data_IF_868156770005
#
_entry.id   IF_868156770005
#
_cell.length_a   1.000
_cell.length_b   1.000
_cell.length_c   1.000
_cell.angle_alpha   90.00
_cell.angle_beta   90.00
_cell.angle_gamma   90.00
#
_symmetry.space_group_name_H-M   'P 1'
#
loop_
_entity.id
_entity.type
_entity.pdbx_description
1 polymer ?
#
# COMPACT_ATOMS: atom_id res chain seq x y z
N UNK A 1 -20.33 -4.43 20.51
CA UNK A 1 -19.20 -4.53 19.88
C UNK A 1 -18.51 -5.22 20.87
N UNK A 2 -18.04 -6.63 20.87
CA UNK A 2 -17.03 -7.55 21.34
C UNK A 2 -15.96 -7.24 22.16
N UNK A 3 -15.64 -7.72 23.37
CA UNK A 3 -14.65 -6.78 23.98
C UNK A 3 -14.20 -7.90 25.15
N UNK A 4 -13.18 -7.36 26.26
CA UNK A 4 -12.94 -8.07 27.25
C UNK A 4 -13.08 -7.09 28.29
N UNK A 5 -13.76 -7.77 29.24
CA UNK A 5 -14.03 -7.29 30.68
C UNK A 5 -13.11 -7.60 31.51
N UNK A 6 -12.82 -6.73 32.56
CA UNK A 6 -11.71 -6.98 33.76
C UNK A 6 -12.43 -6.71 35.00
N UNK A 7 -12.87 -7.97 35.60
CA UNK A 7 -13.06 -8.10 36.81
C UNK A 7 -12.34 -7.87 37.66
N UNK A 8 -12.40 -7.12 38.66
CA UNK A 8 -11.24 -7.11 40.21
C UNK A 8 -11.68 -6.21 41.16
N UNK A 9 -11.48 -6.74 42.66
CA UNK A 9 -11.94 -5.95 43.81
C UNK A 9 -11.19 -4.80 43.91
N UNK A 10 -10.93 -3.23 44.17
CA UNK A 10 -10.48 -2.40 44.27
C UNK A 10 -9.27 -2.78 45.73
N UNK A 11 -8.08 -2.31 45.27
CA UNK A 11 -7.25 -2.90 46.30
C UNK A 11 -5.85 -2.31 46.47
N UNK A 12 -4.53 -2.96 47.19
CA UNK A 12 -3.63 -2.59 46.64
C UNK A 12 -2.84 -3.71 45.59
N UNK A 13 -3.37 -4.18 44.94
CA UNK A 13 -3.24 -4.97 43.61
C UNK A 13 -4.02 -4.29 42.42
N UNK A 14 -4.20 -3.06 42.52
CA UNK A 14 -4.99 -2.05 41.64
C UNK A 14 -3.79 -1.84 40.86
N UNK A 15 -2.77 -1.75 41.02
CA UNK A 15 -1.37 -1.43 40.40
C UNK A 15 -1.07 -2.86 39.58
N UNK A 16 -1.19 -3.55 39.86
CA UNK A 16 -0.51 -4.74 38.92
C UNK A 16 -2.59 -5.17 37.76
N UNK A 17 -3.37 -4.62 38.04
CA UNK A 17 -4.68 -5.06 37.97
C UNK A 17 -4.50 -3.44 35.81
N UNK A 18 -4.39 -2.37 36.84
CA UNK A 18 -3.77 -1.08 35.52
C UNK A 18 -2.76 -1.81 34.80
N UNK A 19 -1.38 -2.60 34.88
CA UNK A 19 -0.22 -2.95 34.13
C UNK A 19 -1.07 -4.28 33.29
N UNK A 20 -1.79 -4.90 33.86
CA UNK A 20 -2.65 -5.52 32.90
C UNK A 20 -3.53 -5.58 31.68
N UNK A 21 -4.17 -3.80 32.42
CA UNK A 21 -4.92 -2.73 31.24
C UNK A 21 -4.40 -2.82 30.32
N UNK A 22 -3.10 -1.92 30.88
CA UNK A 22 -2.46 -0.95 29.94
C UNK A 22 -1.48 -2.42 28.55
N UNK A 23 -1.22 -3.40 28.94
CA UNK A 23 -0.90 -4.67 28.28
C UNK A 23 -1.88 -5.30 27.18
N UNK A 24 -3.15 -5.56 27.87
CA UNK A 24 -4.31 -6.09 27.21
C UNK A 24 -4.81 -5.07 26.11
N UNK A 25 -5.05 -3.37 26.27
CA UNK A 25 -5.28 -2.20 25.61
C UNK A 25 -4.37 -2.26 24.70
N UNK A 26 -3.09 -2.17 24.62
CA UNK A 26 -1.96 -2.71 23.83
C UNK A 26 -1.96 -3.56 22.67
N UNK A 27 -2.44 -4.73 22.85
CA UNK A 27 -2.34 -5.71 22.13
C UNK A 27 -3.28 -6.05 21.71
N UNK A 28 -4.95 -5.97 22.14
CA UNK A 28 -6.16 -5.55 21.56
C UNK A 28 -7.20 -4.43 21.64
N UNK A 29 -5.90 -3.04 21.51
CA UNK A 29 -6.81 -2.03 21.17
C UNK A 29 -7.40 -1.60 22.75
N UNK A 30 -7.18 -0.45 22.91
CA UNK A 30 -8.16 0.52 24.20
C UNK A 30 -9.57 0.23 23.88
N UNK A 31 -10.26 0.01 22.98
CA UNK A 31 -11.70 0.28 23.22
C UNK A 31 -12.42 -1.29 22.82
N UNK A 32 -11.42 -2.12 23.07
CA UNK A 32 -11.84 -3.28 23.25
C UNK A 32 -11.13 -3.94 24.39
N UNK A 33 -10.95 -2.86 25.65
CA UNK A 33 -10.70 -3.47 26.87
C UNK A 33 -11.15 -2.75 27.82
N UNK A 34 -12.11 -3.45 28.53
CA UNK A 34 -13.18 -2.48 29.70
C UNK A 34 -12.68 -2.41 31.08
N UNK A 35 -12.28 -1.76 32.16
CA UNK A 35 -12.46 -1.85 33.32
C UNK A 35 -13.31 -2.06 34.23
N UNK A 36 -14.08 -2.86 35.19
CA UNK A 36 -14.94 -1.89 36.18
C UNK A 36 -14.92 -0.82 37.07
N UNK A 37 -14.10 0.37 36.54
CA UNK A 37 -13.56 1.33 36.70
C UNK A 37 -13.88 2.48 36.09
N UNK A 38 -13.90 2.77 35.01
CA UNK A 38 -13.99 3.98 34.06
C UNK A 38 -15.38 4.57 34.06
N UNK A 39 -15.83 5.26 34.84
CA UNK A 39 -17.46 5.97 34.90
C UNK A 39 -16.65 7.74 34.96
N UNK A 40 -18.10 8.57 33.71
CA UNK A 40 -17.53 9.78 34.23
C UNK A 40 -18.39 10.29 35.26
N UNK A 41 -17.88 11.27 35.97
CA UNK A 41 -18.66 11.67 37.14
C UNK A 41 -20.00 12.31 36.50
N UNK A 42 -21.17 11.78 37.31
CA UNK A 42 -22.62 12.00 36.99
C UNK A 42 -23.37 10.96 36.39
N UNK A 43 -23.18 9.68 35.89
CA UNK A 43 -23.86 8.55 35.41
C UNK A 43 -24.38 7.84 36.46
N UNK A 44 -25.61 6.95 35.61
CA UNK A 44 -25.99 5.84 37.02
C UNK A 44 -25.23 4.52 36.92
N UNK A 45 -24.60 4.29 37.53
CA UNK A 45 -23.28 3.31 38.03
C UNK A 45 -24.05 2.26 37.23
N UNK A 46 -25.31 1.08 37.37
CA UNK A 46 -25.28 0.20 36.86
C UNK A 46 -25.29 0.03 35.32
N UNK A 47 -26.28 0.72 34.46
CA UNK A 47 -26.61 0.37 33.53
C UNK A 47 -25.35 0.49 32.01
N UNK A 48 -24.74 1.39 32.34
CA UNK A 48 -22.81 1.54 31.41
C UNK A 48 -22.57 -0.24 31.64
N UNK A 49 -22.40 -0.13 32.83
CA UNK A 49 -21.27 -1.35 33.50
C UNK A 49 -22.24 -2.72 32.90
N UNK A 50 -23.08 -2.78 33.27
CA UNK A 50 -24.28 -4.04 32.06
C UNK A 50 -23.85 -4.09 30.72
N UNK A 51 -24.19 -2.82 30.11
CA UNK A 51 -23.83 -2.91 28.70
C UNK A 51 -22.70 -3.42 28.41
N UNK A 52 -21.37 -2.90 29.20
CA UNK A 52 -20.42 -3.27 28.66
C UNK A 52 -19.85 -4.56 28.83
N UNK A 53 -20.72 -5.45 30.12
CA UNK A 53 -20.26 -6.73 30.34
C UNK A 53 -21.23 -7.41 29.54
N UNK A 54 -22.51 -7.17 28.64
CA UNK A 54 -23.25 -8.05 28.03
C UNK A 54 -23.03 -7.57 26.61
N UNK A 55 -22.09 -7.20 26.34
CA UNK A 55 -20.97 -6.64 24.74
C UNK A 55 -19.66 -7.35 25.24
N UNK A 56 -19.37 -8.07 26.00
CA UNK A 56 -17.91 -8.24 26.05
C UNK A 56 -18.12 -9.85 25.52
N UNK A 57 -16.61 -10.47 25.08
CA UNK A 57 -16.40 -11.89 24.30
C UNK A 57 -16.26 -12.69 25.30
N UNK A 58 -15.18 -11.72 27.04
CA UNK A 58 -14.39 -12.81 27.56
C UNK A 58 -14.60 -11.69 29.25
N UNK A 59 -14.68 -12.80 29.90
CA UNK A 59 -14.51 -12.00 31.31
C UNK A 59 -13.29 -12.17 32.02
N UNK A 60 -12.32 -11.47 32.28
CA UNK A 60 -11.12 -11.49 33.27
C UNK A 60 -11.47 -11.70 34.67
N UNK A 61 -11.50 -12.73 35.50
CA UNK A 61 -11.84 -12.53 36.77
C UNK A 61 -10.49 -12.59 37.64
N UNK A 62 -10.54 -11.14 38.04
CA UNK A 62 -9.18 -10.95 38.71
C UNK A 62 -9.05 -11.58 40.47
N UNK A 63 -8.49 -12.65 40.60
CA UNK A 63 -8.22 -13.29 41.97
C UNK A 63 -6.79 -12.58 43.01
N UNK A 64 -7.30 -12.08 43.66
CA UNK A 64 -5.91 -11.57 44.36
C UNK A 64 -6.17 -11.98 46.19
N UNK A 65 -5.34 -11.73 46.85
CA UNK A 65 -5.14 -12.49 48.26
C UNK A 65 -6.38 -11.81 48.92
N UNK A 66 -6.71 -12.51 49.81
CA UNK A 66 -8.09 -11.78 50.21
C UNK A 66 -9.50 -12.08 49.53
N UNK A 67 -9.30 -12.36 48.13
CA UNK A 67 -10.71 -12.34 47.77
C UNK A 67 -11.63 -13.46 48.17
N UNK A 68 -11.91 -14.12 48.59
CA UNK A 68 -12.62 -15.10 49.36
C UNK A 68 -13.45 -14.59 50.50
N UNK A 69 -12.40 -13.73 51.37
CA UNK A 69 -12.79 -13.30 52.76
C UNK A 69 -13.60 -11.56 52.10
N UNK A 70 -13.57 -11.58 51.22
CA UNK A 70 -14.82 -10.33 50.78
C UNK A 70 -16.01 -10.72 50.52
N UNK A 71 -16.10 -11.96 50.10
CA UNK A 71 -17.38 -12.59 49.62
C UNK A 71 -18.19 -12.61 51.59
N UNK A 72 -17.46 -13.02 52.53
CA UNK A 72 -17.99 -13.44 53.36
C UNK A 72 -18.25 -11.74 54.30
N UNK A 73 -17.66 -10.86 54.15
CA UNK A 73 -18.14 -9.19 54.24
C UNK A 73 -19.88 -8.92 53.77
N UNK A 74 -20.68 -9.27 54.69
CA UNK A 74 -21.53 -8.86 54.27
C UNK A 74 -22.14 -7.16 54.07
N UNK A 75 -22.05 -7.30 52.07
CA UNK A 75 -22.62 -5.80 51.55
C UNK A 75 -23.89 -6.41 50.81
N UNK A 76 -24.77 -5.06 51.14
CA UNK A 76 -25.77 -4.82 50.74
C UNK A 76 -26.40 -5.25 48.95
N UNK A 77 -25.03 -4.71 48.08
CA UNK A 77 -24.77 -5.32 46.77
C UNK A 77 -22.83 -5.28 46.83
N UNK A 78 -22.79 -6.83 46.36
CA UNK A 78 -21.14 -6.94 45.98
C UNK A 78 -21.40 -7.16 43.80
N UNK A 79 -20.91 -6.01 43.36
CA UNK A 79 -20.79 -6.10 42.17
C UNK A 79 -19.91 -6.89 41.71
N UNK A 80 -18.76 -7.52 41.91
CA UNK A 80 -17.91 -8.44 41.47
C UNK A 80 -18.66 -10.05 41.48
N UNK A 81 -19.75 -10.34 42.37
CA UNK A 81 -20.24 -11.80 42.48
C UNK A 81 -21.59 -11.52 41.45
N UNK A 82 -22.11 -10.03 41.58
CA UNK A 82 -23.00 -10.24 40.27
C UNK A 82 -22.43 -10.15 39.14
N UNK A 83 -21.03 -9.29 38.79
CA UNK A 83 -20.90 -9.61 37.38
C UNK A 83 -20.10 -11.03 37.09
N UNK A 84 -19.82 -11.33 38.08
CA UNK A 84 -19.01 -12.99 37.28
C UNK A 84 -20.56 -14.09 37.45
N UNK A 85 -21.12 -13.84 37.85
CA UNK A 85 -22.08 -14.45 38.02
C UNK A 85 -23.58 -14.15 36.91
N UNK A 86 -23.62 -12.99 36.44
CA UNK A 86 -24.33 -12.75 35.33
C UNK A 86 -23.63 -13.21 34.14
N UNK A 87 -21.60 -13.70 34.08
CA UNK A 87 -21.06 -13.70 33.03
C UNK A 87 -21.55 -15.31 32.44
N UNK A 88 -21.32 -16.05 33.42
CA UNK A 88 -21.58 -17.29 33.84
C UNK A 88 -23.31 -17.41 33.11
N UNK A 89 -23.84 -16.99 33.85
CA UNK A 89 -25.40 -16.97 33.36
C UNK A 89 -25.87 -16.87 31.79
N UNK A 90 -24.93 -16.26 31.25
CA UNK A 90 -24.99 -15.77 30.22
C UNK A 90 -24.23 -16.46 29.05
N UNK A 91 -23.17 -17.64 29.52
CA UNK A 91 -22.39 -17.96 28.75
C UNK A 91 -21.29 -17.29 28.69
N UNK A 92 -20.90 -15.79 29.14
CA UNK A 92 -19.76 -15.63 28.44
C UNK A 92 -18.43 -16.35 29.28
N UNK A 93 -17.58 -16.42 28.40
CA UNK A 93 -16.44 -17.11 29.29
C UNK A 93 -15.88 -16.63 29.91
N UNK A 94 -15.28 -17.17 30.98
CA UNK A 94 -14.93 -16.35 32.05
C UNK A 94 -13.60 -17.18 32.56
N UNK A 95 -12.27 -16.11 32.57
CA UNK A 95 -10.98 -16.28 32.78
C UNK A 95 -10.63 -16.28 33.94
N UNK A 96 -10.05 -16.61 34.68
CA UNK A 96 -9.76 -16.55 36.01
C UNK A 96 -8.03 -16.40 35.79
N UNK A 97 -7.99 -14.95 36.63
CA UNK A 97 -6.88 -14.64 37.17
C UNK A 97 -5.91 -14.62 38.53
N UNK A 98 -5.24 -16.08 39.09
CA UNK A 98 -4.83 -15.55 40.23
C UNK A 98 -3.34 -14.69 40.42
N UNK A 99 -3.55 -14.20 41.56
CA UNK A 99 -2.31 -13.18 41.35
C UNK A 99 -1.32 -13.78 42.11
N UNK A 100 -0.18 -13.44 42.12
CA UNK A 100 0.97 -13.96 42.57
C UNK A 100 0.87 -15.39 43.35
N UNK A 101 1.23 -16.10 44.37
CA UNK A 101 1.17 -17.49 44.63
C UNK A 101 -0.95 -17.45 45.43
N UNK A 102 -1.78 -16.88 45.25
CA UNK A 102 -3.25 -17.37 45.90
C UNK A 102 -3.47 -18.51 44.93
N UNK A 103 -3.81 -19.89 45.72
CA UNK A 103 -4.07 -20.84 46.16
C UNK A 103 -5.83 -20.46 44.71
N UNK A 104 -5.88 -21.39 44.14
CA UNK A 104 -7.14 -21.44 43.13
C UNK A 104 -8.46 -21.91 44.42
N UNK A 105 -9.23 -21.33 44.34
CA UNK A 105 -10.81 -21.24 44.97
C UNK A 105 -11.12 -22.72 45.20
N UNK A 106 -11.69 -23.35 45.95
CA UNK A 106 -12.08 -24.15 45.89
C UNK A 106 -13.83 -24.26 45.55
N UNK A 107 -14.85 -25.47 45.40
CA UNK A 107 -16.00 -25.28 45.28
C UNK A 107 -16.88 -24.87 46.30
N UNK A 108 -16.66 -24.91 47.64
CA UNK A 108 -17.25 -25.06 49.41
C UNK A 108 -16.90 -23.85 49.63
N UNK A 109 -16.07 -23.17 49.43
CA UNK A 109 -15.54 -22.31 49.84
C UNK A 109 -16.12 -20.65 48.88
N UNK A 110 -16.60 -20.62 47.45
CA UNK A 110 -17.12 -20.10 47.07
C UNK A 110 -18.90 -19.95 47.34
N UNK A 111 -19.24 -18.64 47.16
CA UNK A 111 -20.89 -18.77 46.85
C UNK A 111 -21.49 -19.79 45.80
N UNK A 112 -22.30 -19.77 46.23
CA UNK A 112 -23.40 -21.14 45.23
C UNK A 112 -23.30 -20.65 43.44
N UNK A 113 -23.33 -19.42 44.06
CA UNK A 113 -23.08 -18.53 42.33
C UNK A 113 -22.19 -18.50 41.55
N UNK A 114 -20.88 -18.60 42.02
CA UNK A 114 -19.34 -18.43 41.76
C UNK A 114 -19.02 -19.92 41.35
N UNK A 115 -19.83 -21.14 42.03
CA UNK A 115 -19.30 -21.83 42.25
C UNK A 115 -18.38 -23.07 41.24
N UNK A 116 -18.81 -22.33 39.71
CA UNK A 116 -18.31 -22.91 37.98
C UNK A 116 -16.79 -22.30 38.37
N UNK A 117 -16.74 -21.29 38.84
CA UNK A 117 -14.90 -20.63 39.09
C UNK A 117 -14.25 -21.29 39.33
N UNK A 118 -14.22 -22.61 40.36
CA UNK A 118 -13.76 -23.60 40.65
C UNK A 118 -12.88 -24.45 39.72
N UNK A 119 -14.14 -24.98 38.91
CA UNK A 119 -13.06 -25.80 37.71
C UNK A 119 -12.93 -25.17 36.05
N UNK A 120 -12.97 -23.56 36.23
CA UNK A 120 -12.40 -23.10 35.24
C UNK A 120 -10.60 -23.35 35.39
N UNK A 121 -10.13 -23.11 33.73
CA UNK A 121 -8.82 -22.88 33.47
C UNK A 121 -8.23 -21.70 34.44
N UNK A 122 -7.46 -21.37 35.06
CA UNK A 122 -7.39 -20.22 35.81
C UNK A 122 -5.50 -19.72 34.86
N UNK A 123 -5.48 -18.97 34.80
CA UNK A 123 -4.13 -17.69 34.48
C UNK A 123 -3.38 -17.37 35.77
N UNK A 124 -2.27 -17.58 35.44
CA UNK A 124 -1.70 -17.32 37.43
C UNK A 124 -0.71 -15.68 36.56
N UNK A 125 -0.42 -14.68 37.48
CA UNK A 125 0.18 -13.55 37.02
C UNK A 125 0.86 -12.64 38.39
N UNK A 126 2.63 -13.25 38.20
CA UNK A 126 3.17 -12.70 39.17
C UNK A 126 3.89 -11.91 38.54
N UNK A 127 4.93 -10.46 39.59
CA UNK A 127 5.28 -9.30 39.54
C UNK A 127 6.31 -9.70 39.23
N UNK A 128 6.83 -11.13 39.56
CA UNK A 128 8.11 -11.66 39.75
C UNK A 128 8.27 -11.86 37.50
N UNK A 129 7.56 -12.50 37.42
CA UNK A 129 7.47 -13.14 35.72
C UNK A 129 6.32 -12.48 35.02
N UNK A 130 5.79 -11.50 35.42
CA UNK A 130 4.62 -10.41 34.98
C UNK A 130 4.89 -9.97 33.44
N UNK A 131 5.85 -10.50 32.61
CA UNK A 131 5.36 -10.33 31.25
C UNK A 131 5.63 -11.52 30.78
N UNK A 132 6.06 -12.61 31.00
CA UNK A 132 5.79 -14.33 30.71
C UNK A 132 4.25 -14.54 30.66
N UNK A 133 3.97 -14.11 32.01
CA UNK A 133 2.40 -14.34 32.63
C UNK A 133 1.45 -13.81 31.80
N UNK A 134 1.53 -12.32 31.51
CA UNK A 134 0.79 -12.04 30.79
C UNK A 134 0.53 -12.30 29.48
N UNK A 135 1.31 -12.41 28.63
CA UNK A 135 1.50 -13.13 27.25
C UNK A 135 1.20 -14.38 27.49
N UNK A 136 1.03 -15.13 28.35
CA UNK A 136 0.35 -16.01 28.37
C UNK A 136 -1.68 -16.26 28.26
N UNK A 137 -1.54 -14.94 29.43
CA UNK A 137 -3.16 -14.48 29.40
C UNK A 137 -3.60 -14.15 28.04
N UNK A 138 -2.37 -13.22 27.95
CA UNK A 138 -3.05 -12.49 26.29
C UNK A 138 -3.52 -13.93 25.10
N UNK A 139 -2.95 -15.05 25.10
CA UNK A 139 -3.00 -15.86 23.88
C UNK A 139 -4.44 -16.86 24.66
N UNK A 140 -4.27 -16.84 25.86
CA UNK A 140 -6.17 -17.03 26.69
C UNK A 140 -6.86 -16.56 26.46
N UNK A 141 -6.94 -15.51 25.95
CA UNK A 141 -7.82 -14.32 25.22
C UNK A 141 -7.76 -13.79 24.20
N UNK A 142 -6.77 -13.99 23.18
CA UNK A 142 -6.93 -14.29 21.77
C UNK A 142 -7.60 -15.40 21.06
N UNK A 143 -8.53 -16.62 22.24
CA UNK A 143 -9.07 -17.51 21.65
C UNK A 143 -11.13 -16.97 21.88
N UNK A 144 -10.84 -15.72 22.17
CA UNK A 144 -12.16 -14.97 22.52
C UNK A 144 -12.17 -13.24 21.63
N UNK A 145 -11.00 -12.74 21.59
CA UNK A 145 -10.98 -11.67 20.83
C UNK A 145 -10.46 -11.65 20.23
N UNK A 146 -10.17 -10.21 19.24
CA UNK A 146 -8.75 -10.48 17.65
C UNK A 146 -8.13 -9.36 18.37
N UNK A 147 -7.02 -9.29 18.59
CA UNK A 147 -5.48 -8.44 18.46
C UNK A 147 -5.98 -6.95 17.71
N UNK A 148 -6.12 -5.96 18.19
CA UNK A 148 -6.45 -4.65 17.19
C UNK A 148 -4.95 -4.76 16.57
N UNK A 149 -5.28 -4.55 15.09
CA UNK A 149 -3.93 -4.17 14.35
C UNK A 149 -3.12 -3.44 15.10
N UNK A 150 -1.80 -3.40 15.08
CA UNK A 150 -0.45 -3.21 14.39
C UNK A 150 -1.09 -2.60 12.98
N UNK A 151 -1.31 -1.47 12.46
CA UNK A 151 -2.17 -0.60 11.51
C UNK A 151 -1.76 -1.39 10.56
N UNK A 152 -2.27 -2.65 9.81
CA UNK A 152 -1.28 -3.07 8.31
C UNK A 152 -1.04 -1.39 7.73
N UNK A 153 0.05 -1.33 7.32
CA UNK A 153 0.36 -0.09 6.44
C UNK A 153 -0.62 0.48 5.99
N UNK A 154 -2.17 1.15 5.77
CA UNK A 154 -2.48 1.49 5.24
C UNK A 154 -2.54 1.69 3.50
N UNK A 155 -3.05 1.29 2.38
CA UNK A 155 -2.27 1.23 0.91
C UNK A 155 -2.07 2.36 0.59
N UNK A 156 -0.22 2.49 0.50
CA UNK A 156 -0.15 3.62 0.60
C UNK A 156 -0.05 4.33 -0.41
N UNK A 157 -1.18 5.36 -0.60
CA UNK A 157 -1.80 6.18 -1.05
C UNK A 157 -0.48 6.62 -2.37
N UNK A 158 -1.17 6.16 -3.34
CA UNK A 158 -0.34 6.32 -4.66
C UNK A 158 0.49 7.51 -4.16
N UNK A 159 1.76 7.58 -4.56
CA UNK A 159 2.65 8.81 -4.26
C UNK A 159 2.36 9.80 -5.38
N UNK A 160 1.82 10.72 -4.48
CA UNK A 160 1.68 12.05 -5.15
C UNK A 160 2.44 12.16 -6.60
N UNK A 161 2.41 12.72 -7.51
CA UNK A 161 3.68 12.90 -8.49
C UNK A 161 3.77 14.22 -8.34
N UNK A 162 5.27 13.96 -7.89
CA UNK A 162 6.16 15.11 -7.99
C UNK A 162 6.00 16.41 -8.87
N UNK A 163 5.15 17.08 -8.28
CA UNK A 163 4.32 17.72 -9.75
C UNK A 163 4.87 19.71 -9.65
N UNK A 164 5.24 20.22 -8.69
CA UNK A 164 5.29 21.89 -8.83
C UNK A 164 6.53 22.31 -9.31
N UNK A 165 7.57 21.77 -8.38
CA UNK A 165 9.07 22.08 -8.36
C UNK A 165 9.44 22.08 -9.56
N UNK A 166 9.75 20.79 -10.09
CA UNK A 166 10.54 21.14 -11.92
C UNK A 166 9.53 21.74 -12.82
N UNK A 167 8.05 21.81 -12.49
CA UNK A 167 7.14 22.61 -13.39
C UNK A 167 7.29 24.13 -13.68
N UNK A 168 7.75 24.50 -12.07
CA UNK A 168 7.49 26.30 -11.88
C UNK A 168 8.79 26.41 -12.22
N UNK A 169 10.05 26.03 -12.32
CA UNK A 169 11.47 26.10 -12.99
C UNK A 169 11.36 25.53 -14.83
N UNK A 170 10.35 25.14 -15.05
CA UNK A 170 10.56 25.56 -16.72
C UNK A 170 9.67 26.46 -17.31
N UNK A 171 8.57 26.46 -16.38
CA UNK A 171 7.77 27.79 -16.92
C UNK A 171 8.36 29.39 -16.44
N UNK A 172 9.43 29.25 -15.38
CA UNK A 172 10.31 30.17 -14.98
C UNK A 172 11.47 30.89 -16.29
N UNK A 173 11.75 29.93 -16.66
CA UNK A 173 12.85 29.77 -17.59
C UNK A 173 12.14 30.71 -19.12
N UNK A 174 11.00 29.87 -19.38
CA UNK A 174 10.29 29.98 -20.94
C UNK A 174 9.90 31.74 -20.50
N UNK A 175 9.36 32.64 -19.55
CA UNK A 175 9.04 33.88 -18.99
C UNK A 175 10.08 34.14 -19.43
N UNK A 176 11.10 34.03 -18.06
CA UNK A 176 11.98 34.76 -18.68
C UNK A 176 12.81 34.91 -20.29
N UNK A 177 12.79 33.93 -20.86
CA UNK A 177 13.44 34.22 -22.22
C UNK A 177 12.18 34.98 -23.17
N UNK A 178 11.36 35.19 -23.06
CA UNK A 178 10.53 35.34 -23.95
C UNK A 178 10.54 37.68 -23.71
N UNK A 179 10.64 37.51 -22.32
CA UNK A 179 10.91 39.33 -21.77
C UNK A 179 12.55 39.78 -22.74
N UNK A 180 12.99 38.21 -22.79
CA UNK A 180 14.68 39.05 -23.21
C UNK A 180 13.84 39.22 -24.73
N UNK A 181 13.15 38.37 -25.46
CA UNK A 181 13.53 39.01 -26.42
C UNK A 181 12.30 40.01 -27.26
N UNK A 182 11.45 39.80 -25.98
CA UNK A 182 10.85 41.84 -26.50
C UNK A 182 11.53 42.52 -26.32
N UNK A 183 12.53 42.61 -25.56
CA UNK A 183 13.53 43.84 -25.96
C UNK A 183 14.21 44.16 -26.88
N UNK A 184 14.24 43.59 -27.81
CA UNK A 184 14.82 43.71 -29.06
C UNK A 184 14.64 44.86 -30.17
N UNK A 185 15.44 46.15 -30.33
CA UNK A 185 14.76 47.24 -30.80
C UNK A 185 14.28 47.00 -32.59
N UNK A 186 14.51 45.83 -33.15
CA UNK A 186 14.25 45.77 -35.06
C UNK A 186 13.95 44.09 -35.00
N UNK A 187 13.19 44.35 -36.13
CA UNK A 187 12.95 42.71 -36.56
C UNK A 187 14.59 42.03 -36.98
N UNK A 188 15.17 40.79 -36.15
CA UNK A 188 15.63 40.14 -36.69
C UNK A 188 15.72 38.83 -37.47
N UNK A 189 15.78 38.68 -38.59
CA UNK A 189 15.64 37.42 -39.42
C UNK A 189 16.43 36.22 -39.15
N UNK A 190 17.66 36.57 -38.76
CA UNK A 190 18.60 35.34 -38.32
C UNK A 190 18.04 34.63 -36.90
N UNK A 191 17.75 35.64 -35.92
CA UNK A 191 16.69 34.58 -34.74
C UNK A 191 15.58 34.14 -35.37
N UNK A 192 14.65 34.82 -35.72
CA UNK A 192 13.24 34.02 -36.44
C UNK A 192 13.80 32.94 -37.11
N UNK A 193 14.82 32.65 -37.91
CA UNK A 193 15.07 31.66 -38.57
C UNK A 193 15.63 30.34 -37.27
N UNK A 194 16.15 30.96 -35.87
CA UNK A 194 16.30 29.71 -35.20
C UNK A 194 15.38 29.53 -34.29
N UNK A 195 14.09 30.34 -33.90
CA UNK A 195 13.10 29.92 -33.23
C UNK A 195 11.99 29.10 -33.80
N UNK A 196 12.03 29.48 -35.17
CA UNK A 196 11.23 28.64 -36.45
C UNK A 196 11.63 27.00 -36.79
N UNK A 197 12.89 27.34 -36.83
CA UNK A 197 13.96 25.88 -36.83
C UNK A 197 13.64 25.17 -35.68
N UNK A 198 13.73 25.62 -34.30
CA UNK A 198 13.75 25.30 -33.21
C UNK A 198 12.06 24.60 -32.65
N UNK A 199 11.13 25.43 -33.20
CA UNK A 199 9.66 25.09 -33.54
C UNK A 199 9.20 23.92 -34.13
N UNK A 200 10.12 23.89 -35.46
CA UNK A 200 10.10 23.05 -36.46
C UNK A 200 10.64 21.51 -35.88
N UNK A 201 11.88 21.75 -35.58
CA UNK A 201 12.41 20.64 -34.90
C UNK A 201 11.99 19.85 -33.67
N UNK A 202 11.41 20.66 -32.93
CA UNK A 202 10.52 20.08 -31.57
C UNK A 202 9.11 19.25 -31.92
N UNK A 203 8.77 20.11 -32.98
CA UNK A 203 7.44 19.26 -33.56
C UNK A 203 7.63 18.02 -33.97
N UNK A 204 8.79 17.80 -34.90
CA UNK A 204 9.07 16.44 -35.48
C UNK A 204 9.83 15.82 -34.91
N UNK A 205 10.12 15.44 -33.62
CA UNK A 205 10.40 15.16 -32.15
C UNK A 205 9.23 15.05 -31.59
N UNK A 206 8.36 15.62 -31.33
CA UNK A 206 7.41 15.10 -30.54
C UNK A 206 6.00 14.04 -31.45
N UNK A 207 6.34 14.57 -32.51
CA UNK A 207 5.64 13.43 -33.62
C UNK A 207 6.42 12.54 -33.57
N UNK A 208 7.30 12.36 -34.02
CA UNK A 208 8.13 10.83 -34.03
C UNK A 208 7.36 9.88 -32.54
N UNK A 209 7.88 10.79 -31.16
CA UNK A 209 7.94 10.28 -29.92
C UNK A 209 6.03 9.49 -29.81
N UNK A 210 5.58 10.71 -30.25
CA UNK A 210 3.93 10.07 -30.35
C UNK A 210 3.84 8.84 -31.31
N UNK A 211 4.16 8.99 -32.23
CA UNK A 211 3.72 7.84 -32.91
C UNK A 211 4.56 6.53 -32.23
N UNK A 212 5.93 6.45 -31.89
CA UNK A 212 6.89 5.49 -31.37
C UNK A 212 6.04 4.92 -29.99
N UNK A 213 5.15 5.93 -29.04
CA UNK A 213 4.99 5.46 -27.69
C UNK A 213 3.37 5.21 -27.92
N UNK A 214 2.25 5.99 -28.92
CA UNK A 214 1.06 5.06 -30.09
C UNK A 214 1.33 3.64 -30.32
N UNK A 215 2.02 3.50 -30.99
CA UNK A 215 2.63 2.43 -31.86
C UNK A 215 3.60 1.17 -31.25
N UNK A 216 4.86 1.69 -31.57
CA UNK A 216 5.85 0.77 -30.78
C UNK A 216 5.64 -0.17 -29.06
N UNK A 217 5.02 1.08 -28.47
CA UNK A 217 5.04 0.76 -27.06
C UNK A 217 3.71 -0.21 -26.68
N UNK A 218 2.37 0.08 -27.06
CA UNK A 218 1.72 -1.12 -26.99
C UNK A 218 2.16 -2.45 -27.90
N UNK A 219 2.72 -2.68 -28.91
CA UNK A 219 3.11 -3.99 -29.60
C UNK A 219 4.31 -4.63 -29.18
N UNK A 220 5.17 -3.85 -28.31
CA UNK A 220 6.01 -4.74 -27.11
C UNK A 220 5.42 -5.30 -26.22
N UNK A 221 4.17 -4.25 -25.59
CA UNK A 221 4.03 -4.92 -24.26
C UNK A 221 3.08 -5.66 -24.86
N UNK A 222 2.66 -6.04 -25.66
CA UNK A 222 1.72 -6.97 -26.33
C UNK A 222 2.68 -9.02 -25.88
N UNK A 223 3.64 -8.37 -26.04
CA UNK A 223 4.41 -9.71 -26.34
C UNK A 223 4.85 -10.12 -24.77
N UNK A 224 5.28 -8.50 -24.07
CA UNK A 224 6.14 -8.69 -22.90
C UNK A 224 5.15 -8.83 -21.83
N UNK A 225 3.30 -8.59 -21.92
CA UNK A 225 2.34 -8.57 -21.14
C UNK A 225 2.60 -9.81 -20.59
N UNK A 226 2.90 -10.97 -20.73
CA UNK A 226 2.52 -12.10 -20.42
C UNK A 226 3.56 -12.46 -19.43
N UNK A 227 5.01 -12.03 -19.68
CA UNK A 227 6.17 -11.94 -18.58
C UNK A 227 5.69 -10.99 -17.61
N UNK A 228 5.28 -10.08 -18.03
CA UNK A 228 5.20 -9.06 -16.42
C UNK A 228 3.55 -9.60 -15.61
N UNK A 229 3.12 -10.77 -15.65
CA UNK A 229 2.06 -11.29 -15.44
C UNK A 229 2.56 -12.46 -14.78
N UNK A 230 3.32 -12.94 -15.54
CA UNK A 230 4.18 -14.26 -15.14
C UNK A 230 5.42 -13.88 -13.69
N UNK A 231 6.02 -12.70 -14.12
CA UNK A 231 7.07 -12.31 -12.78
C UNK A 231 5.89 -11.43 -11.75
N UNK A 232 5.24 -11.18 -11.93
CA UNK A 232 4.12 -10.95 -10.79
C UNK A 232 3.39 -11.82 -9.79
N UNK A 233 3.30 -13.05 -10.42
CA UNK A 233 2.93 -14.39 -9.40
C UNK A 233 4.17 -15.16 -9.18
N UNK A 234 5.33 -14.47 -9.12
CA UNK A 234 6.78 -15.39 -8.80
C UNK A 234 7.58 -14.89 -7.95
N UNK A 235 8.14 -15.69 -6.93
CA UNK A 235 9.08 -15.01 -6.16
C UNK A 235 10.23 -14.82 -6.22
N UNK A 236 10.67 -13.37 -5.77
CA UNK A 236 11.83 -12.41 -6.16
C UNK A 236 12.94 -13.23 -6.58
N UNK A 237 13.41 -14.51 -5.62
CA UNK A 237 14.50 -15.47 -5.92
C UNK A 237 14.65 -16.23 -7.60
N UNK A 238 13.30 -16.52 -8.03
CA UNK A 238 12.84 -16.80 -8.72
C UNK A 238 13.06 -16.24 -10.59
N UNK A 239 12.28 -15.04 -9.95
CA UNK A 239 12.27 -13.89 -10.89
C UNK A 239 13.81 -13.50 -11.24
N UNK A 240 15.01 -13.47 -10.49
CA UNK A 240 16.25 -13.27 -10.71
C UNK A 240 16.71 -14.30 -11.01
N UNK A 241 16.45 -15.81 -10.78
CA UNK A 241 17.14 -16.43 -11.90
C UNK A 241 16.44 -17.15 -12.94
N UNK A 242 15.79 -16.66 -12.92
CA UNK A 242 14.90 -16.47 -14.77
C UNK A 242 15.15 -15.49 -15.92
N UNK A 243 15.66 -14.38 -14.79
CA UNK A 243 15.91 -13.37 -15.96
C UNK A 243 17.66 -12.75 -16.00
N UNK A 244 18.70 -13.66 -15.27
CA UNK A 244 19.97 -13.67 -15.37
C UNK A 244 20.17 -13.76 -16.37
N UNK A 245 19.91 -14.71 -17.14
CA UNK A 245 20.73 -14.93 -18.70
C UNK A 245 20.18 -13.63 -19.77
N UNK A 246 18.84 -13.04 -19.44
CA UNK A 246 18.32 -11.35 -20.41
C UNK A 246 19.58 -10.86 -19.62
N UNK A 247 19.99 -10.38 -18.45
CA UNK A 247 20.88 -9.86 -17.92
C UNK A 247 22.27 -10.36 -18.60
N UNK A 248 22.40 -11.11 -18.62
CA UNK A 248 23.88 -11.77 -19.16
C UNK A 248 24.03 -11.35 -20.72
N UNK A 249 22.80 -11.84 -21.32
CA UNK A 249 22.55 -11.06 -22.87
C UNK A 249 22.78 -9.90 -23.10
N UNK A 250 22.31 -8.95 -22.38
CA UNK A 250 22.92 -7.39 -22.43
C UNK A 250 24.21 -6.93 -22.38
N UNK A 251 25.19 -7.50 -21.39
CA UNK A 251 26.21 -7.47 -21.30
C UNK A 251 27.17 -7.72 -21.95
N UNK A 252 26.56 -9.07 -23.31
CA UNK A 252 27.30 -9.27 -24.42
C UNK A 252 27.95 -8.36 -25.20
N UNK A 253 27.03 -7.32 -25.50
CA UNK A 253 27.59 -5.81 -26.46
C UNK A 253 28.60 -5.31 -25.69
N UNK A 254 28.33 -5.04 -24.62
CA UNK A 254 29.43 -4.23 -23.62
C UNK A 254 30.97 -5.07 -23.39
N UNK A 255 30.78 -6.59 -23.27
CA UNK A 255 31.82 -7.30 -23.19
C UNK A 255 32.50 -7.51 -24.51
N UNK A 256 32.07 -7.67 -25.28
CA UNK A 256 32.70 -7.47 -26.93
C UNK A 256 33.15 -5.90 -27.60
N UNK A 257 32.51 -4.82 -27.13
CA UNK A 257 33.20 -3.48 -27.53
C UNK A 257 33.93 -3.11 -26.65
N UNK A 258 34.41 -3.91 -24.80
CA UNK A 258 35.46 -3.72 -24.28
C UNK A 258 36.97 -4.77 -24.66
N UNK A 259 36.38 -5.74 -25.47
CA UNK A 259 37.04 -6.87 -25.81
C UNK A 259 38.12 -6.11 -27.13
N UNK A 260 37.36 -5.32 -27.64
CA UNK A 260 38.35 -4.84 -29.30
C UNK A 260 38.62 -3.53 -28.79
N UNK A 261 38.48 -2.73 -28.02
CA UNK A 261 38.95 -1.33 -27.43
C UNK A 261 40.61 -1.26 -27.01
N UNK A 262 40.95 -2.33 -26.37
CA UNK A 262 42.62 -2.93 -26.54
C UNK A 262 42.89 -3.19 -27.58
N UNK A 263 42.04 -3.86 -28.80
CA UNK A 263 42.95 -4.23 -30.16
C UNK A 263 43.00 -3.61 -31.01
N UNK A 264 42.26 -2.23 -31.07
CA UNK A 264 42.33 -1.52 -32.13
C UNK A 264 43.50 -0.59 -32.66
N UNK A 265 44.18 -1.88 -33.82
CA UNK A 265 45.59 -1.49 -34.06
C UNK A 265 45.12 -0.90 -35.91
N UNK A 266 43.94 -1.49 -36.31
CA UNK A 266 43.70 -1.26 -37.41
C UNK A 266 42.87 0.19 -38.15
N UNK A 267 42.23 0.27 -37.06
CA UNK A 267 41.14 1.53 -37.24
C UNK A 267 40.09 1.16 -38.12
N UNK A 268 39.58 -0.04 -38.04
CA UNK A 268 38.49 -0.44 -38.73
C UNK A 268 36.75 -0.34 -37.97
N UNK A 269 36.95 0.41 -37.07
CA UNK A 269 35.70 1.38 -36.31
C UNK A 269 35.64 2.66 -36.26
N UNK A 270 34.58 3.49 -36.35
CA UNK A 270 34.37 4.46 -36.25
C UNK A 270 33.79 4.98 -34.66
N UNK A 271 34.60 5.88 -33.85
CA UNK A 271 34.53 6.06 -32.46
C UNK A 271 33.47 5.98 -32.14
N UNK A 272 32.09 6.80 -33.12
CA UNK A 272 30.68 6.75 -32.37
C UNK A 272 30.09 5.17 -32.06
N UNK A 273 30.52 3.77 -32.71
CA UNK A 273 30.18 2.38 -32.86
C UNK A 273 30.60 1.86 -31.03
N UNK A 274 31.28 2.45 -31.05
CA UNK A 274 31.57 2.07 -29.50
C UNK A 274 30.87 2.26 -28.29
N UNK A 275 30.55 3.94 -28.59
CA UNK A 275 29.74 4.57 -27.66
C UNK A 275 28.22 4.40 -27.67
N UNK A 276 27.97 4.05 -28.94
CA UNK A 276 26.84 3.47 -29.09
C UNK A 276 26.32 2.40 -29.14
N UNK A 277 27.25 0.78 -28.85
CA UNK A 277 27.29 0.29 -27.59
C UNK A 277 27.18 0.14 -26.22
N UNK A 278 28.17 1.18 -25.50
CA UNK A 278 28.42 1.44 -24.36
C UNK A 278 26.93 2.14 -23.68
N UNK A 279 26.39 3.08 -24.55
CA UNK A 279 24.99 3.55 -24.75
C UNK A 279 24.14 2.78 -24.45
N UNK A 280 23.77 2.00 -25.11
CA UNK A 280 22.75 0.66 -25.37
C UNK A 280 23.06 -0.02 -24.12
N UNK A 281 24.41 -0.31 -23.21
CA UNK A 281 24.76 -1.24 -22.35
C UNK A 281 24.39 -0.57 -20.78
N UNK A 282 24.67 1.04 -20.93
CA UNK A 282 24.54 1.74 -19.60
C UNK A 282 22.84 1.59 -19.85
N UNK A 283 21.79 1.90 -20.37
CA UNK A 283 20.49 2.21 -20.46
C UNK A 283 20.22 0.79 -20.46
N UNK A 284 20.58 -0.26 -20.67
CA UNK A 284 19.77 -1.70 -20.29
C UNK A 284 19.98 -2.00 -19.03
N UNK A 285 21.12 -1.74 -18.60
CA UNK A 285 22.26 -1.74 -16.82
C UNK A 285 21.57 -1.27 -16.46
N UNK A 286 20.69 0.27 -16.69
CA UNK A 286 19.79 0.89 -15.92
C UNK A 286 18.44 0.52 -15.87
N UNK A 287 18.03 -0.01 -17.05
CA UNK A 287 16.79 -0.76 -16.93
C UNK A 287 16.54 -1.96 -16.13
N UNK A 288 17.66 -2.64 -16.17
CA UNK A 288 17.74 -3.64 -15.35
C UNK A 288 17.79 -3.35 -13.94
N UNK A 289 18.68 -2.71 -13.86
CA UNK A 289 18.43 -1.94 -11.72
C UNK A 289 17.52 -1.45 -11.32
N UNK A 290 16.34 -0.86 -12.23
CA UNK A 290 15.50 0.20 -12.34
C UNK A 290 14.25 -1.25 -11.69
N UNK A 291 14.52 -2.10 -12.50
CA UNK A 291 13.50 -2.94 -12.48
C UNK A 291 13.84 -3.51 -10.79
N UNK A 292 14.96 -4.18 -10.84
CA UNK A 292 15.57 -4.67 -9.46
C UNK A 292 15.01 -4.09 -8.17
N UNK A 293 15.71 -2.75 -8.04
CA UNK A 293 14.86 -1.85 -6.93
C UNK A 293 13.79 -1.74 -6.24
N UNK A 294 12.83 -1.65 -7.76
CA UNK A 294 11.06 -1.96 -7.48
C UNK A 294 10.77 -3.46 -6.68
N UNK A 295 11.51 -4.07 -7.16
CA UNK A 295 11.44 -6.11 -6.23
C UNK A 295 11.67 -5.88 -5.17
N UNK A 296 13.12 -5.33 -4.53
CA UNK A 296 14.02 -5.78 -3.73
C UNK A 296 13.37 -5.59 -2.13
N UNK A 297 12.25 -3.89 -2.23
CA UNK A 297 12.28 -3.32 -0.82
C UNK A 297 10.76 -4.07 -0.29
N UNK A 298 9.85 -4.94 -0.53
CA UNK A 298 8.90 -5.27 -0.54
C UNK A 298 8.47 -6.67 -0.26
N UNK A 299 9.89 -7.52 -0.70
CA UNK A 299 9.00 -9.14 -0.73
C UNK A 299 9.15 -9.63 0.49
N UNK A 300 9.76 -9.42 1.57
CA UNK A 300 9.93 -9.88 3.04
C UNK A 300 8.85 -9.95 4.00
N UNK A 301 8.21 -8.98 3.86
CA UNK A 301 6.88 -8.41 4.76
C UNK A 301 5.69 -9.01 4.39
N UNK A 302 5.31 -9.42 5.95
CA UNK A 302 3.80 -9.77 5.46
C UNK A 302 3.04 -9.29 6.46
N UNK A 303 1.59 -8.58 6.78
CA UNK A 303 1.10 -8.37 5.53
C UNK A 303 1.90 -8.41 4.16
N UNK A 304 1.73 -8.47 2.99
CA UNK A 304 2.34 -7.99 1.57
C UNK A 304 1.65 -6.71 1.48
N UNK A 305 2.22 -5.43 1.27
CA UNK A 305 1.75 -4.25 0.75
C UNK A 305 1.13 -4.46 -0.05
N UNK A 306 -0.14 -3.54 -0.61
CA UNK A 306 -1.55 -4.13 -1.72
C UNK A 306 -1.90 -2.95 -1.91
N UNK A 307 -1.36 -2.47 -3.75
CA UNK A 307 -1.63 -0.97 -3.75
C UNK A 307 -2.02 -1.43 -5.50
N UNK A 308 -2.57 -0.46 -6.31
CA UNK A 308 -2.87 -0.13 -7.78
C UNK A 308 -1.91 -0.63 -8.47
N UNK A 309 -0.68 -0.70 -8.50
CA UNK A 309 -0.06 -1.25 -9.45
C UNK A 309 0.41 -3.10 -9.52
N UNK A 310 0.02 -2.95 -10.87
CA UNK A 310 -0.46 -4.96 -11.13
C UNK A 310 0.74 -5.25 -10.83
N UNK A 311 2.19 -5.43 -10.59
CA UNK A 311 2.72 -5.83 -9.99
C UNK A 311 2.99 -6.65 -8.84
N UNK A 312 2.09 -5.47 -8.30
CA UNK A 312 2.36 -5.50 -6.35
C UNK A 312 1.07 -6.42 -5.82
N UNK A 313 -0.23 -5.82 -6.81
CA UNK A 313 -1.45 -6.52 -6.33
C UNK A 313 -1.45 -7.87 -7.04
N UNK A 314 -0.58 -8.46 -7.90
CA UNK A 314 -0.92 -9.75 -8.37
C UNK A 314 0.10 -10.54 -7.21
N UNK A 315 1.29 -10.24 -6.74
CA UNK A 315 2.32 -10.67 -5.92
C UNK A 315 1.16 -10.87 -4.40
N UNK A 316 0.54 -10.20 -4.29
CA UNK A 316 0.00 -9.76 -2.77
C UNK A 316 -1.53 -11.19 -2.61
N UNK A 317 -2.02 -11.17 -3.95
CA UNK A 317 -3.05 -11.94 -4.21
C UNK A 317 -2.16 -13.56 -4.43
N UNK A 318 -1.33 -13.93 -5.13
CA UNK A 318 -0.50 -15.12 -5.54
C UNK A 318 -0.09 -15.41 -3.70
N UNK A 319 0.81 -14.58 -3.32
CA UNK A 319 1.07 -15.09 -1.56
C UNK A 319 0.41 -15.62 -0.50
N UNK A 320 -1.06 -14.69 -0.82
CA UNK A 320 -2.00 -15.04 0.14
C UNK A 320 -2.69 -16.72 -0.81
N UNK A 321 -2.65 -17.05 -1.80
CA UNK A 321 -3.58 -18.03 -2.18
C UNK A 321 -2.27 -19.25 -2.07
N UNK A 322 -1.26 -18.62 -2.24
CA UNK A 322 0.01 -20.01 -1.41
C UNK A 322 0.32 -20.26 -0.29
N UNK A 323 -0.17 -19.21 0.89
CA UNK A 323 -0.14 -19.71 2.19
C UNK A 323 -1.65 -20.50 2.43
N UNK A 324 -2.72 -20.00 1.50
CA UNK A 324 -3.90 -20.28 2.12
C UNK A 324 -3.66 -22.07 1.66
N UNK A 325 -3.02 -22.23 0.70
CA UNK A 325 -2.83 -23.43 -0.32
C UNK A 325 -2.11 -24.48 0.49
N UNK A 326 -0.70 -24.23 0.41
CA UNK A 326 0.77 -24.73 0.67
C UNK A 326 0.75 -25.19 2.39
N UNK A 327 0.87 -23.48 3.34
CA UNK A 327 1.03 -23.85 4.48
C UNK A 327 0.55 -24.43 5.18
N UNK A 328 0.61 -25.46 6.26
CA UNK A 328 0.10 -26.48 6.98
C UNK A 328 -1.16 -25.57 7.68
N UNK A 329 -0.14 -24.36 8.76
CA UNK A 329 -0.33 -23.32 9.84
C UNK A 329 -1.76 -22.43 9.07
N UNK A 330 -1.94 -22.20 7.76
CA UNK A 330 -3.18 -21.71 7.42
C UNK A 330 -4.16 -22.00 6.43
N UNK A 331 -4.35 -23.79 6.53
CA UNK A 331 -5.45 -24.42 6.10
C UNK A 331 -6.78 -23.75 6.79
N UNK A 332 -7.60 -24.90 6.64
CA UNK A 332 -8.95 -24.86 7.24
C UNK A 332 -9.43 -24.31 8.76
N UNK A 333 -8.09 -24.78 9.72
CA UNK A 333 -7.92 -24.85 11.21
C UNK A 333 -6.78 -23.57 11.31
N UNK A 334 -7.25 -22.92 10.78
CA UNK A 334 -5.51 -21.43 10.83
C UNK A 334 -6.23 -20.61 11.97
N UNK A 335 -5.53 -20.09 13.15
CA UNK A 335 -5.70 -19.02 14.29
C UNK A 335 -6.65 -18.01 13.56
N UNK A 336 -6.94 -17.46 14.59
CA UNK A 336 -7.84 -16.36 14.31
C UNK A 336 -6.85 -15.20 13.94
N UNK A 337 -5.52 -14.91 14.45
CA UNK A 337 -4.80 -14.01 13.68
C UNK A 337 -3.95 -14.37 12.47
N UNK A 338 -4.39 -15.64 12.00
CA UNK A 338 -3.79 -15.97 10.29
C UNK A 338 -4.89 -15.28 9.81
N UNK A 339 -6.26 -15.88 10.12
CA UNK A 339 -7.18 -15.67 9.32
C UNK A 339 -7.97 -14.27 9.33
N UNK A 340 -7.51 -13.28 10.34
CA UNK A 340 -7.82 -11.92 9.97
C UNK A 340 -6.87 -11.31 9.25
N UNK A 341 -5.39 -11.79 9.29
CA UNK A 341 -4.54 -11.35 8.10
C UNK A 341 -5.18 -11.80 6.91
N UNK A 342 -5.21 -13.33 6.53
CA UNK A 342 -5.65 -13.83 4.95
C UNK A 342 -7.09 -12.84 4.61
N UNK A 343 -7.94 -12.55 5.80
CA UNK A 343 -9.13 -11.37 5.68
C UNK A 343 -8.84 -10.54 4.99
N UNK A 344 -7.92 -9.75 5.88
CA UNK A 344 -7.24 -8.33 5.44
C UNK A 344 -6.66 -7.93 4.42
N UNK A 345 -5.50 -8.79 3.79
CA UNK A 345 -4.89 -9.04 2.55
C UNK A 345 -6.07 -8.93 1.20
N UNK A 346 -7.41 -9.38 1.48
CA UNK A 346 -8.40 -10.00 1.27
C UNK A 346 -9.12 -8.88 0.57
N UNK A 347 -9.52 -8.25 1.90
CA UNK A 347 -10.10 -7.23 1.49
C UNK A 347 -9.84 -5.63 1.05
N UNK A 348 -8.45 -5.72 1.14
CA UNK A 348 -7.11 -4.36 0.31
C UNK A 348 -7.31 -4.59 -0.64
N UNK A 349 -6.98 -6.04 -1.42
CA UNK A 349 -7.38 -6.54 -2.83
C UNK A 349 -8.54 -5.91 -3.80
N UNK A 350 -9.79 -5.98 -2.65
CA UNK A 350 -10.87 -5.42 -2.91
C UNK A 350 -11.20 -4.30 -3.08
N UNK A 351 -10.36 -3.38 -2.35
CA UNK A 351 -10.67 -1.82 -1.98
C UNK A 351 -9.51 -1.33 -3.32
N UNK A 352 -8.43 -1.91 -3.81
CA UNK A 352 -8.00 -2.32 -4.92
C UNK A 352 -8.62 -2.07 -6.29
N UNK A 353 -9.48 -3.19 -6.38
CA UNK A 353 -10.63 -3.21 -7.21
C UNK A 353 -11.06 -2.00 -7.15
N UNK A 354 -12.09 -2.20 -6.84
CA UNK A 354 -12.99 -0.49 -6.31
C UNK A 354 -12.26 0.63 -7.20
N UNK A 355 -11.42 1.06 -6.43
CA UNK A 355 -10.50 1.93 -6.85
C UNK A 355 -9.89 2.02 -8.38
N UNK A 356 -9.47 1.13 -9.06
CA UNK A 356 -9.80 0.96 -10.50
C UNK A 356 -10.88 0.78 -11.12
N UNK A 357 -12.07 0.63 -10.48
CA UNK A 357 -13.36 0.86 -10.77
C UNK A 357 -13.63 2.39 -10.91
N UNK A 358 -13.38 3.11 -10.17
CA UNK A 358 -13.76 4.36 -10.03
C UNK A 358 -13.03 5.02 -11.09
N UNK A 359 -11.82 4.42 -11.68
CA UNK A 359 -11.08 4.82 -12.55
C UNK A 359 -11.39 4.73 -13.73
N UNK A 360 -12.21 3.40 -14.02
CA UNK A 360 -12.32 2.79 -15.37
C UNK A 360 -13.51 4.14 -16.11
N UNK A 361 -14.19 4.58 -15.22
CA UNK A 361 -15.45 4.93 -15.31
C UNK A 361 -15.37 6.65 -15.30
N UNK A 362 -14.07 7.31 -15.19
CA UNK A 362 -13.95 8.55 -15.83
C UNK A 362 -13.95 8.93 -16.52
N UNK A 363 -14.08 9.96 -17.25
CA UNK A 363 -14.50 11.12 -18.42
C UNK A 363 -12.77 11.54 -18.61
N UNK A 364 -12.57 11.82 -20.09
CA UNK A 364 -11.67 12.28 -20.57
C UNK A 364 -10.96 13.34 -19.57
N UNK A 365 -11.57 14.62 -19.21
CA UNK A 365 -10.98 15.94 -18.35
C UNK A 365 -10.56 15.43 -16.95
N UNK A 366 -11.56 14.58 -16.49
CA UNK A 366 -11.57 13.83 -15.06
C UNK A 366 -9.70 13.58 -14.95
N UNK A 367 -9.90 12.56 -16.32
CA UNK A 367 -8.33 11.10 -16.31
C UNK A 367 -7.37 12.55 -16.40
N UNK A 368 -7.15 13.49 -17.11
CA UNK A 368 -6.15 14.40 -17.13
C UNK A 368 -5.85 15.29 -16.04
N UNK A 369 -6.70 15.94 -15.61
CA UNK A 369 -6.64 16.37 -14.16
C UNK A 369 -6.57 15.55 -13.26
N UNK A 370 -6.44 14.19 -13.17
CA UNK A 370 -6.43 12.85 -11.94
C UNK A 370 -4.66 12.56 -11.96
N UNK A 371 -4.00 13.01 -13.06
CA UNK A 371 -2.93 13.00 -13.78
C UNK A 371 -2.17 11.70 -13.70
N UNK A 372 -2.91 10.86 -13.87
CA UNK A 372 -2.27 9.43 -13.90
C UNK A 372 -1.12 8.89 -14.83
N UNK A 373 -0.94 10.02 -16.05
CA UNK A 373 -0.19 9.41 -16.63
C UNK A 373 0.71 11.03 -16.90
N UNK A 374 2.09 10.92 -15.81
CA UNK A 374 3.21 11.89 -16.21
C UNK A 374 3.71 12.54 -17.68
N UNK A 375 3.19 11.30 -18.54
CA UNK A 375 3.80 11.50 -19.66
C UNK A 375 3.13 12.38 -20.43
N UNK A 376 1.37 12.95 -20.00
CA UNK A 376 0.59 13.41 -21.37
C UNK A 376 1.08 14.76 -20.54
N UNK A 377 1.41 15.28 -19.26
CA UNK A 377 1.45 16.67 -18.89
C UNK A 377 3.07 17.11 -19.45
N UNK A 378 4.06 16.21 -19.86
CA UNK A 378 5.04 16.49 -20.49
C UNK A 378 4.49 16.13 -21.85
N UNK A 379 4.21 16.13 -22.67
CA UNK A 379 3.23 16.65 -23.77
C UNK A 379 2.68 17.41 -23.91
N UNK A 380 1.63 18.02 -22.84
CA UNK A 380 1.18 19.66 -23.01
C UNK A 380 1.55 20.37 -22.35
N UNK A 381 3.06 20.49 -22.05
CA UNK A 381 3.99 21.23 -21.75
C UNK A 381 5.40 21.51 -22.60
N UNK A 382 5.09 20.51 -23.54
CA UNK A 382 5.79 20.75 -24.57
C UNK A 382 5.35 21.53 -25.93
N UNK A 383 4.13 21.18 -26.03
CA UNK A 383 2.91 21.61 -26.92
C UNK A 383 2.81 23.19 -26.72
N UNK A 384 2.82 23.31 -25.38
CA UNK A 384 3.18 24.74 -25.34
C UNK A 384 4.35 25.14 -24.95
N UNK A 385 5.69 24.67 -25.13
CA UNK A 385 6.58 25.53 -25.82
C UNK A 385 6.65 25.65 -27.22
N UNK A 386 6.14 24.76 -27.91
CA UNK A 386 6.05 24.86 -29.07
C UNK A 386 5.53 26.39 -29.50
N UNK A 387 3.90 26.48 -28.80
CA UNK A 387 3.69 27.49 -29.14
C UNK A 387 4.44 28.94 -28.73
N UNK A 388 5.00 28.76 -27.91
CA UNK A 388 5.69 29.82 -27.19
C UNK A 388 7.08 30.26 -28.48
N UNK A 389 7.71 29.39 -28.77
CA UNK A 389 8.47 29.28 -29.56
C UNK A 389 7.89 30.36 -31.45
N UNK A 390 7.15 29.44 -31.33
CA UNK A 390 6.30 30.19 -32.72
C UNK A 390 5.75 31.75 -32.25
N UNK A 391 4.85 31.91 -31.18
CA UNK A 391 4.53 33.42 -31.08
C UNK A 391 6.14 34.42 -31.00
N UNK A 392 7.20 33.84 -30.50
CA UNK A 392 8.62 34.53 -30.63
C UNK A 392 8.90 35.03 -32.19
N UNK A 393 8.44 33.41 -32.94
CA UNK A 393 9.07 33.90 -34.38
C UNK A 393 7.92 34.89 -35.12
N UNK A 394 6.51 34.71 -34.74
CA UNK A 394 5.78 35.65 -35.06
C UNK A 394 6.04 37.55 -34.82
N UNK A 395 6.60 37.76 -33.65
CA UNK A 395 6.99 38.48 -32.94
C UNK A 395 8.25 39.41 -33.88
N UNK A 396 9.73 38.40 -34.35
CA UNK A 396 10.41 38.90 -34.32
C UNK A 396 10.37 39.10 -36.21
N UNK A 397 9.50 38.36 -36.60
CA UNK A 397 9.23 38.91 -38.25
C UNK A 397 7.87 38.86 -39.16
N UNK A 398 7.08 39.71 -38.13
CA UNK A 398 5.98 40.10 -38.60
C UNK A 398 5.17 40.35 -40.10
N UNK A 399 6.58 40.84 -40.99
CA UNK A 399 5.74 41.34 -42.61
C UNK A 399 6.40 40.15 -43.06
N UNK A 400 7.07 38.87 -43.36
CA UNK A 400 7.33 37.89 -43.90
C UNK A 400 6.08 36.97 -44.18
N UNK A 401 5.75 36.55 -45.91
CA UNK A 401 4.85 35.86 -46.07
C UNK A 401 4.72 34.52 -46.08
N UNK A 402 5.96 33.72 -46.00
CA UNK A 402 6.45 32.49 -45.88
C UNK A 402 6.68 31.69 -44.24
N UNK A 403 6.70 32.67 -43.70
CA UNK A 403 6.71 31.96 -42.00
C UNK A 403 5.08 31.42 -41.67
N UNK A 404 4.72 31.84 -42.00
CA UNK A 404 3.35 31.18 -41.65
C UNK A 404 2.45 30.41 -41.64
N UNK A 405 3.24 30.07 -43.26
CA UNK A 405 2.98 28.14 -43.80
C UNK A 405 3.68 27.27 -42.71
N UNK A 406 5.09 28.07 -42.22
CA UNK A 406 5.68 26.74 -41.46
C UNK A 406 5.04 26.94 -39.89
N UNK A 407 4.99 27.79 -39.61
CA UNK A 407 4.47 27.89 -38.21
C UNK A 407 2.60 27.43 -38.34
N UNK A 408 1.84 27.81 -39.21
CA UNK A 408 0.47 26.98 -39.46
C UNK A 408 1.25 25.31 -39.17
N UNK A 409 1.73 24.43 -40.03
CA UNK A 409 2.17 23.64 -39.96
C UNK A 409 2.61 22.92 -38.74
N UNK A 410 3.71 23.60 -37.93
CA UNK A 410 4.30 23.07 -36.73
C UNK A 410 2.82 23.36 -35.96
N UNK A 411 1.70 24.29 -35.53
CA UNK A 411 1.13 24.85 -34.60
C UNK A 411 0.02 23.69 -34.87
N UNK A 412 -0.51 22.74 -35.83
CA UNK A 412 -1.29 22.38 -36.20
C UNK A 412 -0.93 20.56 -36.14
N UNK A 413 0.33 20.24 -36.58
CA UNK A 413 0.79 19.39 -36.38
C UNK A 413 1.20 18.77 -34.79
N UNK A 414 1.60 19.91 -34.06
CA UNK A 414 1.87 19.51 -32.51
C UNK A 414 0.43 19.62 -31.95
N UNK A 415 -0.30 20.29 -32.36
CA UNK A 415 -1.45 20.14 -32.18
C UNK A 415 -2.43 18.46 -31.63
N UNK A 416 -2.30 18.11 -32.93
CA UNK A 416 -2.95 16.67 -33.47
C UNK A 416 -2.47 15.85 -32.66
N UNK A 417 -0.67 15.62 -32.83
CA UNK A 417 -0.43 14.58 -32.24
C UNK A 417 -0.52 14.60 -30.80
N UNK A 418 -0.47 15.99 -30.47
CA UNK A 418 -0.92 15.70 -28.84
C UNK A 418 -2.15 15.58 -27.95
N UNK A 419 -3.20 15.91 -28.96
CA UNK A 419 -4.78 15.53 -28.97
C UNK A 419 -4.63 13.99 -29.26
N UNK A 420 -4.07 13.73 -30.47
CA UNK A 420 -3.95 11.62 -30.53
C UNK A 420 -3.85 10.95 -29.60
N UNK A 421 -2.10 11.74 -29.35
CA UNK A 421 -1.52 10.74 -27.98
C UNK A 421 -2.28 10.89 -26.66
N UNK A 422 -2.91 12.05 -26.36
CA UNK A 422 -3.80 12.29 -25.18
C UNK A 422 -5.01 10.89 -25.13
N UNK A 423 -5.62 10.94 -26.43
CA UNK A 423 -6.70 10.59 -26.28
C UNK A 423 -6.48 8.28 -26.28
N UNK A 424 -5.77 8.64 -27.08
CA UNK A 424 -4.95 6.82 -27.42
C UNK A 424 -4.13 6.73 -25.81
N UNK A 425 -3.93 7.61 -25.10
CA UNK A 425 -3.37 7.44 -24.00
C UNK A 425 -4.68 6.84 -23.07
N UNK A 426 -5.49 7.57 -22.98
CA UNK A 426 -6.90 7.48 -22.53
C UNK A 426 -7.67 6.09 -22.28
N UNK A 427 -7.72 6.10 -24.16
CA UNK A 427 -8.49 4.59 -23.87
C UNK A 427 -7.41 3.18 -23.64
N UNK A 428 -6.35 3.35 -24.10
CA UNK A 428 -4.80 2.92 -23.07
C UNK A 428 -5.00 2.48 -22.19
N UNK A 429 -5.06 3.36 -21.33
CA UNK A 429 -5.13 3.59 -19.66
C UNK A 429 -6.35 2.59 -19.80
N UNK A 430 -7.63 3.11 -20.06
CA UNK A 430 -8.87 2.32 -19.56
C UNK A 430 -8.81 0.97 -20.20
N UNK A 431 -8.33 0.82 -21.01
CA UNK A 431 -8.40 -0.93 -21.48
C UNK A 431 -7.39 -1.56 -20.63
N UNK A 432 -6.29 -1.36 -20.21
CA UNK A 432 -5.08 -1.91 -18.97
C UNK A 432 -6.05 -1.82 -18.04
N UNK A 433 -6.84 -0.95 -17.29
CA UNK A 433 -7.50 -0.80 -16.05
C UNK A 433 -9.03 -1.76 -16.07
N UNK A 434 -9.41 -1.80 -17.04
CA UNK A 434 -10.28 -3.10 -17.38
C UNK A 434 -10.30 -4.17 -17.13
N UNK A 435 -9.14 -4.99 -17.81
CA UNK A 435 -8.18 -6.16 -17.68
C UNK A 435 -7.86 -6.42 -16.34
N UNK A 436 -7.14 -5.11 -15.20
CA UNK A 436 -6.81 -5.57 -14.54
C UNK A 436 -8.07 -5.89 -13.39
N UNK A 437 -9.21 -5.01 -13.59
CA UNK A 437 -9.99 -5.42 -12.77
C UNK A 437 -10.55 -6.73 -13.06
N UNK A 438 -10.47 -7.29 -14.10
CA UNK A 438 -10.87 -8.42 -14.45
C UNK A 438 -10.18 -9.66 -13.51
N UNK A 439 -8.70 -9.14 -14.47
CA UNK A 439 -7.93 -9.91 -12.89
C UNK A 439 -7.92 -10.25 -11.71
N UNK A 440 -7.98 -9.06 -10.84
CA UNK A 440 -8.17 -8.96 -9.52
C UNK A 440 -9.84 -10.03 -8.97
N UNK A 441 -10.42 -9.23 -10.46
CA UNK A 441 -12.05 -10.57 -10.13
C UNK A 441 -11.75 -12.18 -9.90
N UNK A 442 -10.58 -12.14 -11.31
CA UNK A 442 -10.44 -14.28 -11.01
C UNK A 442 -9.57 -14.52 -9.75
N UNK A 443 -8.91 -13.29 -9.29
CA UNK A 443 -8.12 -13.58 -7.95
C UNK A 443 -9.18 -14.19 -6.79
N UNK A 444 -9.68 -12.81 -6.45
CA UNK A 444 -11.13 -13.22 -5.55
C UNK A 444 -12.05 -13.97 -5.72
N UNK A 445 -12.52 -14.78 -6.97
CA UNK A 445 -13.39 -15.93 -6.98
C UNK A 445 -12.00 -17.36 -6.37
N UNK A 446 -10.75 -17.03 -6.90
CA UNK A 446 -10.20 -18.34 -6.43
C UNK A 446 -9.79 -18.41 -4.57
N UNK A 447 -9.72 -16.90 -4.24
CA UNK A 447 -8.94 -16.68 -2.59
C UNK A 447 -10.13 -16.52 -1.80
N UNK A 448 -11.37 -16.25 -2.32
CA UNK A 448 -12.30 -15.76 -1.48
C UNK A 448 -12.65 -17.49 -0.57
N UNK A 449 -13.41 -17.94 -1.06
CA UNK A 449 -13.64 -19.62 -0.74
C UNK A 449 -12.72 -20.15 0.12
N UNK A 450 -11.38 -20.15 0.21
CA UNK A 450 -10.20 -20.33 0.44
C UNK A 450 -10.29 -19.73 2.18
N UNK A 451 -10.45 -18.33 1.89
CA UNK A 451 -10.12 -17.18 3.22
C UNK A 451 -11.64 -17.34 4.20
N UNK A 452 -12.83 -17.49 3.59
CA UNK A 452 -13.59 -18.05 4.36
C UNK A 452 -14.59 -19.26 4.26
N UNK A 453 -13.85 -19.92 4.30
CA UNK A 453 -13.99 -21.63 4.53
C UNK A 453 -14.25 -21.74 6.27
N UNK A 454 -15.53 -21.80 6.59
CA UNK A 454 -15.82 -22.26 8.02
C UNK A 454 -15.20 -23.62 8.42
#
# INVERSE_FOLDING_TARGET
>A
MGGIFINYRRGPHSVTVGALEDRLSHHFGADQVFVDNQIEPGSRYPDQLRAKLFDSDVVVAVIHDGWLAEFARQRPVDWVLFEIDTALREHIPVIPVLLEDVDPPQRHELPTQLAEVAVLQAARVRGATFRSDVDHLVRMVERHVAPVAAASPKPARPPRPKRVVRRLLAWALGVFSISLVLMLPEPNWQLWEWFSFAAFGSTVILTAMSLVTMIAIPLVKRFTYRWDVEAGTMSLREVTKRRWLLLALTLLPFVYALSKFGTNQDGAWQEWEVWYLIVISIVAAFFVHRSWRRFEARDYDWPPPVDTEPAVFRRAANRLYERLTTDPDWRATRSRANQWQAVSVYLDLAEVRLALRARATMSLPQWIKAGHSGEIVAYLGWLASILALDVVAIILAPAAIGPYRLIAVTVAAALVFTAAKTVTGFYTDRKEVTRWIGELTDWQTKIGPLVFCS
#
